data_IF_112719865266
#
_entry.id   IF_112719865266
#
_cell.length_a   1.000
_cell.length_b   1.000
_cell.length_c   1.000
_cell.angle_alpha   90.00
_cell.angle_beta   90.00
_cell.angle_gamma   90.00
#
_symmetry.space_group_name_H-M   'P 1'
#
loop_
_entity.id
_entity.type
_entity.pdbx_description
1 polymer ?
#
# COMPACT_ATOMS: atom_id res chain seq x y z
N UNK A 1 -26.28 -27.92 34.78
CA UNK A 1 -25.71 -28.93 34.04
C UNK A 1 -24.54 -29.01 34.47
N UNK A 2 -23.79 -27.59 34.16
CA UNK A 2 -22.28 -27.52 34.63
C UNK A 2 -21.68 -27.88 35.73
N UNK A 3 -20.66 -28.65 36.06
CA UNK A 3 -20.21 -28.59 37.09
C UNK A 3 -20.56 -30.66 37.76
N UNK A 4 -21.49 -31.22 37.07
CA UNK A 4 -22.54 -32.19 37.30
C UNK A 4 -21.75 -33.19 36.59
N UNK A 5 -21.83 -34.99 37.40
CA UNK A 5 -21.26 -36.00 36.56
C UNK A 5 -22.30 -36.59 35.61
N UNK A 6 -21.80 -37.38 34.97
CA UNK A 6 -22.45 -37.85 33.43
C UNK A 6 -23.74 -38.77 34.27
N UNK A 7 -23.54 -39.22 35.25
CA UNK A 7 -24.63 -39.78 36.05
C UNK A 7 -25.63 -38.54 36.74
N UNK A 8 -25.36 -37.81 36.88
CA UNK A 8 -26.45 -36.73 37.32
C UNK A 8 -27.14 -36.07 36.58
N UNK A 9 -26.37 -36.34 35.33
CA UNK A 9 -27.65 -35.52 34.03
C UNK A 9 -27.77 -36.22 33.39
N UNK A 10 -27.39 -37.58 33.34
CA UNK A 10 -28.32 -38.67 32.92
C UNK A 10 -30.11 -38.87 33.66
N UNK A 11 -29.62 -38.99 35.11
CA UNK A 11 -30.76 -39.24 35.74
C UNK A 11 -31.71 -37.94 35.41
N UNK A 12 -31.36 -36.63 35.74
CA UNK A 12 -32.12 -35.33 35.15
C UNK A 12 -32.88 -35.56 33.55
N UNK A 13 -31.80 -36.17 32.96
CA UNK A 13 -32.93 -36.68 31.39
C UNK A 13 -33.69 -37.54 31.23
N UNK A 14 -33.89 -38.21 32.25
CA UNK A 14 -34.29 -39.48 32.43
C UNK A 14 -33.86 -40.92 31.95
N UNK A 15 -32.50 -40.24 31.59
CA UNK A 15 -31.72 -41.80 30.74
C UNK A 15 -30.99 -42.47 32.09
N UNK A 16 -31.13 -43.59 31.82
CA UNK A 16 -30.63 -45.08 32.54
C UNK A 16 -29.02 -45.32 32.40
N UNK A 17 -28.41 -44.96 32.78
CA UNK A 17 -26.78 -45.35 32.75
C UNK A 17 -26.12 -46.28 33.50
N UNK A 18 -25.05 -46.86 32.93
CA UNK A 18 -24.40 -48.15 34.42
C UNK A 18 -23.83 -47.05 35.28
N UNK A 19 -23.61 -47.79 36.50
CA UNK A 19 -22.92 -47.27 37.40
C UNK A 19 -21.48 -47.04 37.13
N UNK A 20 -20.72 -45.36 37.38
CA UNK A 20 -19.82 -45.52 37.05
C UNK A 20 -19.39 -44.43 35.65
N UNK A 21 -20.52 -44.00 35.02
CA UNK A 21 -20.42 -43.69 33.73
C UNK A 21 -19.62 -42.43 34.03
N UNK A 22 -18.77 -42.02 32.88
CA UNK A 22 -18.22 -41.04 33.17
C UNK A 22 -18.32 -40.33 31.81
N UNK A 23 -18.73 -40.11 30.74
CA UNK A 23 -19.30 -39.30 29.59
C UNK A 23 -20.34 -40.25 29.19
N UNK A 24 -21.15 -39.07 28.30
CA UNK A 24 -22.59 -39.09 28.00
C UNK A 24 -21.66 -38.51 26.42
N UNK A 25 -22.52 -39.63 25.35
CA UNK A 25 -21.88 -39.37 24.08
C UNK A 25 -23.72 -39.03 23.37
N UNK A 26 -23.40 -38.02 22.96
CA UNK A 26 -24.98 -37.77 21.90
C UNK A 26 -24.58 -38.02 20.48
N UNK A 27 -24.97 -39.00 20.17
CA UNK A 27 -24.73 -39.17 18.14
C UNK A 27 -25.80 -37.99 17.52
N UNK A 28 -25.35 -37.16 17.18
CA UNK A 28 -26.15 -35.88 15.82
C UNK A 28 -26.69 -36.15 14.30
N UNK A 29 -27.03 -36.22 13.95
CA UNK A 29 -26.88 -35.87 12.26
C UNK A 29 -26.32 -34.48 11.60
N UNK A 30 -26.12 -33.34 12.39
CA UNK A 30 -25.64 -32.21 12.28
C UNK A 30 -24.93 -31.38 13.63
N UNK A 31 -24.74 -30.01 12.97
CA UNK A 31 -23.69 -29.33 13.81
C UNK A 31 -24.80 -28.09 13.62
N UNK A 32 -24.92 -27.12 14.82
CA UNK A 32 -25.64 -25.73 14.59
C UNK A 32 -26.73 -25.25 15.65
N UNK A 33 -27.84 -24.62 15.12
CA UNK A 33 -28.72 -23.86 16.36
C UNK A 33 -29.97 -25.31 16.31
N UNK A 34 -30.17 -26.02 15.32
CA UNK A 34 -30.73 -27.26 15.15
C UNK A 34 -30.43 -28.28 15.98
N UNK A 35 -29.31 -28.29 15.75
CA UNK A 35 -28.80 -29.56 16.89
C UNK A 35 -27.79 -29.00 18.41
N UNK A 36 -28.78 -28.25 19.58
CA UNK A 36 -28.37 -27.83 20.29
C UNK A 36 -27.34 -28.40 21.26
N UNK A 37 -27.28 -29.68 21.57
CA UNK A 37 -26.04 -30.28 21.44
C UNK A 37 -25.05 -30.49 20.90
N UNK A 38 -24.83 -29.66 19.89
CA UNK A 38 -23.43 -29.65 19.14
C UNK A 38 -22.65 -28.31 19.40
N UNK A 39 -23.20 -27.43 20.60
CA UNK A 39 -22.79 -26.68 21.19
C UNK A 39 -22.24 -26.92 22.53
N UNK A 40 -21.00 -25.95 22.59
CA UNK A 40 -20.15 -26.26 23.95
C UNK A 40 -21.02 -26.19 25.28
N UNK A 41 -20.98 -27.38 25.71
CA UNK A 41 -21.56 -27.93 26.99
C UNK A 41 -20.44 -28.08 28.16
N UNK A 42 -20.02 -27.15 29.30
CA UNK A 42 -19.28 -27.76 30.12
C UNK A 42 -19.58 -28.44 31.60
N UNK A 43 -19.82 -29.82 30.33
CA UNK A 43 -20.15 -30.51 30.94
C UNK A 43 -19.59 -32.33 30.60
N UNK A 44 -19.65 -33.51 31.05
CA UNK A 44 -19.25 -34.68 30.54
C UNK A 44 -20.43 -35.27 29.61
N UNK A 45 -20.67 -34.28 28.64
CA UNK A 45 -21.88 -34.64 27.53
C UNK A 45 -20.94 -34.12 25.99
N UNK A 46 -20.90 -35.26 25.50
CA UNK A 46 -20.50 -34.89 23.89
C UNK A 46 -20.99 -34.98 22.78
N UNK A 47 -20.80 -34.19 21.71
CA UNK A 47 -21.84 -34.53 20.57
C UNK A 47 -20.35 -35.52 19.57
N UNK A 48 -21.01 -35.95 19.33
CA UNK A 48 -20.72 -37.15 17.95
C UNK A 48 -21.81 -36.88 16.61
N UNK A 49 -20.57 -36.74 15.50
CA UNK A 49 -20.86 -37.05 14.29
C UNK A 49 -20.26 -37.61 13.25
N UNK A 50 -20.71 -38.28 12.40
CA UNK A 50 -20.16 -39.20 11.38
C UNK A 50 -20.22 -37.97 10.03
N UNK A 51 -18.72 -37.89 9.72
CA UNK A 51 -18.86 -37.20 8.02
C UNK A 51 -18.35 -38.39 6.83
N UNK A 52 -18.41 -37.68 6.25
CA UNK A 52 -18.45 -38.93 5.09
C UNK A 52 -16.99 -38.50 3.88
N UNK A 53 -16.90 -37.45 4.23
CA UNK A 53 -15.21 -37.14 3.71
C UNK A 53 -14.64 -35.96 4.60
N UNK A 54 -13.36 -35.56 4.53
CA UNK A 54 -12.76 -34.41 5.14
C UNK A 54 -13.00 -33.23 5.21
N UNK A 55 -14.03 -32.74 3.47
CA UNK A 55 -15.03 -31.91 3.47
C UNK A 55 -15.81 -31.24 4.23
N UNK A 56 -16.46 -32.28 4.42
CA UNK A 56 -18.04 -32.32 5.20
C UNK A 56 -17.60 -32.46 7.10
N UNK A 57 -16.56 -33.21 7.51
CA UNK A 57 -15.85 -32.61 8.40
C UNK A 57 -15.61 -31.08 9.26
N UNK A 58 -15.02 -30.53 8.01
CA UNK A 58 -14.53 -29.52 8.35
C UNK A 58 -15.80 -28.51 8.32
N UNK A 59 -17.21 -28.82 7.38
CA UNK A 59 -18.07 -27.50 7.60
C UNK A 59 -19.08 -28.27 8.90
N UNK A 60 -18.97 -29.26 9.04
CA UNK A 60 -19.50 -29.52 10.89
C UNK A 60 -18.50 -28.99 11.63
N UNK A 61 -17.20 -28.46 11.48
CA UNK A 61 -16.51 -28.08 12.51
C UNK A 61 -16.70 -26.49 12.83
N UNK A 62 -16.75 -26.16 11.31
CA UNK A 62 -17.23 -24.60 11.00
C UNK A 62 -18.14 -24.20 11.92
N UNK A 63 -19.48 -24.97 11.43
CA UNK A 63 -20.74 -24.74 12.45
C UNK A 63 -20.70 -25.40 13.49
N UNK A 64 -19.88 -25.83 14.67
CA UNK A 64 -19.93 -26.02 15.59
C UNK A 64 -18.88 -24.65 16.24
N UNK A 65 -18.12 -24.42 15.64
CA UNK A 65 -17.39 -23.05 16.14
C UNK A 65 -17.97 -21.61 15.94
N UNK A 66 -18.89 -21.34 14.83
CA UNK A 66 -19.69 -20.58 15.04
C UNK A 66 -20.95 -20.48 15.96
N UNK A 67 -21.65 -21.85 16.56
CA UNK A 67 -22.52 -22.04 17.41
C UNK A 67 -21.59 -21.48 18.70
N UNK A 68 -20.29 -21.86 19.15
CA UNK A 68 -20.02 -21.38 20.42
C UNK A 68 -18.56 -21.99 20.22
N UNK A 69 -17.51 -21.06 20.50
CA UNK A 69 -16.06 -21.38 20.72
C UNK A 69 -14.97 -20.87 19.56
N UNK A 70 -15.70 -19.76 18.89
CA UNK A 70 -14.92 -19.32 18.22
C UNK A 70 -14.26 -18.95 18.53
N UNK A 71 -12.46 -18.70 17.76
CA UNK A 71 -11.07 -18.27 18.30
C UNK A 71 -10.46 -19.22 19.08
N UNK A 72 -11.39 -19.86 19.74
CA UNK A 72 -10.82 -20.89 20.70
C UNK A 72 -9.68 -21.93 20.71
N UNK A 73 -10.42 -23.36 20.70
CA UNK A 73 -9.13 -24.14 19.85
C UNK A 73 -10.13 -25.60 19.33
N UNK A 74 -9.31 -25.87 18.06
CA UNK A 74 -10.00 -26.82 16.83
C UNK A 74 -8.96 -27.97 17.24
N UNK A 75 -9.51 -29.37 16.43
CA UNK A 75 -8.23 -30.27 16.66
C UNK A 75 -8.43 -31.23 15.67
N UNK A 76 -7.61 -31.63 14.95
CA UNK A 76 -7.19 -32.68 14.16
C UNK A 76 -6.61 -33.68 14.52
N UNK A 77 -7.19 -34.71 14.37
CA UNK A 77 -6.31 -36.70 14.24
C UNK A 77 -5.91 -36.92 12.93
N UNK A 78 -5.08 -36.91 12.43
CA UNK A 78 -4.42 -37.29 10.92
C UNK A 78 -3.06 -37.46 11.01
N UNK A 79 -2.37 -38.21 9.92
CA UNK A 79 -1.27 -38.26 9.89
C UNK A 79 -0.86 -37.52 8.44
N UNK A 80 -2.00 -36.77 7.89
CA UNK A 80 -2.02 -36.39 6.54
C UNK A 80 -1.50 -34.66 6.36
N UNK A 81 -0.70 -34.61 6.03
CA UNK A 81 -0.20 -33.02 6.25
C UNK A 81 -0.68 -31.91 5.41
N UNK A 82 -1.46 -32.65 4.38
CA UNK A 82 -2.07 -31.68 3.15
C UNK A 82 -3.14 -31.17 4.33
N UNK A 83 -4.02 -32.28 5.01
CA UNK A 83 -5.45 -32.29 5.32
C UNK A 83 -4.96 -31.11 6.51
N UNK A 84 -4.00 -31.29 7.77
CA UNK A 84 -3.17 -30.58 8.60
C UNK A 84 -3.43 -29.14 8.41
N UNK A 85 -2.58 -28.96 7.08
CA UNK A 85 -2.75 -27.26 6.79
C UNK A 85 -4.13 -26.84 6.42
N UNK A 86 -4.75 -27.76 5.32
CA UNK A 86 -5.90 -27.07 5.19
C UNK A 86 -6.92 -26.95 6.02
N UNK A 87 -6.72 -28.02 7.29
CA UNK A 87 -7.73 -27.39 8.50
C UNK A 87 -7.34 -26.12 9.44
N UNK A 88 -6.19 -26.41 9.42
CA UNK A 88 -5.68 -24.95 10.24
C UNK A 88 -5.78 -23.97 9.24
N UNK A 89 -5.48 -23.57 8.06
CA UNK A 89 -6.05 -22.32 7.70
C UNK A 89 -7.94 -22.14 7.45
N UNK A 90 -8.67 -23.48 7.52
CA UNK A 90 -10.22 -23.21 7.54
C UNK A 90 -10.60 -22.61 9.22
N UNK A 91 -10.11 -23.35 9.75
CA UNK A 91 -10.93 -23.39 11.40
C UNK A 91 -10.32 -22.06 11.73
N UNK A 92 -11.46 -21.20 12.11
CA UNK A 92 -11.37 -19.48 12.64
C UNK A 92 -11.32 -19.82 14.33
N UNK A 93 -10.12 -20.66 14.59
CA UNK A 93 -9.79 -20.76 16.04
C UNK A 93 -8.14 -20.46 16.11
N UNK A 94 -8.02 -19.96 17.53
CA UNK A 94 -6.58 -19.48 17.66
C UNK A 94 -5.26 -20.63 17.88
N UNK A 95 -6.00 -21.58 18.25
CA UNK A 95 -5.18 -23.19 18.89
C UNK A 95 -5.54 -24.08 17.60
N UNK A 96 -4.70 -24.79 16.70
CA UNK A 96 -5.03 -25.58 16.09
C UNK A 96 -3.82 -26.85 16.66
N UNK A 97 -4.64 -27.90 16.95
CA UNK A 97 -3.77 -29.25 17.68
C UNK A 97 -3.62 -30.45 16.78
N UNK A 98 -2.77 -31.23 16.44
CA UNK A 98 -2.76 -31.80 15.48
C UNK A 98 -2.21 -33.11 16.60
N UNK A 99 -2.90 -34.11 16.59
CA UNK A 99 -2.74 -35.44 16.93
C UNK A 99 -2.36 -35.09 18.59
N UNK A 100 -3.38 -34.31 19.26
CA UNK A 100 -3.25 -34.15 20.59
C UNK A 100 -4.74 -34.09 21.27
N UNK A 101 -4.70 -34.59 22.90
CA UNK A 101 -6.24 -34.36 23.28
C UNK A 101 -6.32 -32.39 23.61
N UNK A 102 -7.49 -32.21 23.20
CA UNK A 102 -7.93 -30.69 23.14
C UNK A 102 -7.93 -29.99 24.42
N UNK A 103 -7.87 -30.99 25.52
CA UNK A 103 -7.68 -30.11 26.76
C UNK A 103 -6.10 -29.86 27.24
N UNK A 104 -5.57 -30.86 27.12
CA UNK A 104 -3.91 -30.90 27.48
C UNK A 104 -3.67 -30.06 26.50
N UNK A 105 -3.06 -30.39 25.24
CA UNK A 105 -2.88 -29.75 24.07
C UNK A 105 -2.99 -28.52 24.25
N UNK A 106 -4.22 -27.55 24.68
CA UNK A 106 -4.25 -26.04 24.39
C UNK A 106 -4.02 -25.78 25.34
N UNK A 107 -3.76 -26.32 26.53
CA UNK A 107 -3.29 -25.51 28.06
C UNK A 107 -1.42 -25.91 27.67
N UNK A 108 -0.85 -26.24 26.76
CA UNK A 108 0.82 -26.48 26.45
C UNK A 108 1.08 -27.00 27.11
N UNK A 109 2.88 -27.00 27.46
CA UNK A 109 3.63 -27.74 28.05
C UNK A 109 4.12 -28.81 27.48
N UNK A 110 3.37 -30.44 28.14
CA UNK A 110 3.85 -31.34 27.82
C UNK A 110 3.87 -32.02 26.56
N UNK A 111 2.76 -31.47 25.65
CA UNK A 111 2.30 -31.91 24.06
C UNK A 111 2.98 -30.92 23.00
N UNK A 112 3.23 -30.31 23.43
CA UNK A 112 3.94 -29.03 22.24
C UNK A 112 4.67 -28.09 22.82
N UNK A 113 5.18 -26.86 22.21
CA UNK A 113 5.96 -25.72 22.89
C UNK A 113 5.12 -24.59 22.97
N UNK A 114 3.99 -24.34 22.99
CA UNK A 114 3.01 -23.34 23.68
C UNK A 114 3.41 -23.26 25.24
N UNK A 115 2.97 -21.53 25.68
CA UNK A 115 3.23 -21.43 26.96
C UNK A 115 2.29 -22.08 27.86
N UNK A 116 2.88 -22.60 28.40
CA UNK A 116 1.24 -23.23 29.92
C UNK A 116 0.84 -22.35 30.31
N UNK A 117 -0.22 -22.67 30.20
CA UNK A 117 -1.69 -21.60 30.88
C UNK A 117 -3.04 -21.90 31.07
N UNK A 118 -3.71 -22.24 31.87
CA UNK A 118 -5.33 -22.38 31.86
C UNK A 118 -5.91 -20.57 31.32
N UNK A 119 -5.12 -19.91 31.10
CA UNK A 119 -6.36 -18.71 30.51
C UNK A 119 -5.89 -19.07 28.92
N UNK A 120 -6.86 -19.15 28.20
CA UNK A 120 -6.47 -18.92 26.86
C UNK A 120 -7.07 -18.03 26.35
N UNK A 121 -5.90 -17.12 25.38
CA UNK A 121 -6.74 -16.49 24.40
C UNK A 121 -7.89 -16.63 22.81
N UNK A 122 -8.73 -15.54 22.77
CA UNK A 122 -9.06 -16.66 21.23
C UNK A 122 -9.25 -15.03 20.13
N UNK A 123 -8.01 -14.36 20.37
CA UNK A 123 -8.08 -13.27 19.38
C UNK A 123 -8.85 -12.67 19.10
N UNK A 124 -9.04 -12.24 17.91
CA UNK A 124 -10.01 -10.96 17.14
C UNK A 124 -11.49 -12.18 16.86
N UNK A 125 -11.67 -13.66 16.86
CA UNK A 125 -12.30 -14.01 16.46
C UNK A 125 -12.86 -14.07 17.89
N UNK A 126 -12.56 -14.31 18.65
CA UNK A 126 -13.34 -14.74 19.95
C UNK A 126 -13.34 -13.22 21.11
N UNK A 127 -13.70 -12.24 20.08
CA UNK A 127 -13.40 -10.46 20.56
C UNK A 127 -12.31 -10.37 21.64
N UNK A 128 -11.47 -11.10 22.20
CA UNK A 128 -10.00 -10.62 22.81
C UNK A 128 -9.24 -9.84 22.22
N UNK A 129 -8.44 -9.42 22.88
CA UNK A 129 -7.23 -8.88 22.69
C UNK A 129 -5.91 -9.78 22.13
N UNK A 130 -5.72 -10.66 22.78
CA UNK A 130 -4.79 -11.73 22.67
C UNK A 130 -5.22 -12.91 22.54
N UNK A 131 -4.49 -13.43 21.31
CA UNK A 131 -4.37 -14.87 20.99
C UNK A 131 -3.79 -16.08 21.08
N UNK A 132 -3.12 -16.00 21.79
CA UNK A 132 -2.29 -16.51 22.56
C UNK A 132 -2.56 -17.17 24.36
N UNK A 133 -1.89 -18.58 24.49
CA UNK A 133 -2.06 -18.72 25.90
C UNK A 133 -1.31 -17.36 26.81
N UNK A 134 -2.23 -17.41 27.53
CA UNK A 134 -1.79 -16.00 28.42
C UNK A 134 -0.99 -16.43 29.59
N UNK A 135 -0.19 -15.33 29.28
CA UNK A 135 1.27 -15.25 30.30
C UNK A 135 1.98 -13.91 31.05
N UNK A 136 2.36 -13.89 32.29
CA UNK A 136 2.75 -13.25 32.76
C UNK A 136 3.31 -11.68 31.45
N UNK A 137 3.89 -11.94 30.99
CA UNK A 137 4.04 -10.56 29.46
C UNK A 137 2.62 -10.07 29.59
N UNK A 138 1.41 -10.81 29.26
CA UNK A 138 0.33 -10.57 28.78
C UNK A 138 -0.37 -9.36 29.91
N UNK A 139 0.25 -9.73 31.01
CA UNK A 139 -0.50 -8.65 32.58
C UNK A 139 0.96 -7.48 32.04
N UNK A 140 2.08 -7.22 31.98
CA UNK A 140 2.70 -6.48 32.11
C UNK A 140 2.33 -5.02 30.84
N UNK A 141 2.66 -3.44 31.09
CA UNK A 141 2.05 -2.85 30.52
C UNK A 141 3.42 -2.43 30.37
N UNK A 142 3.78 -2.64 28.77
CA UNK A 142 5.06 -2.07 27.49
C UNK A 142 4.50 -0.43 27.31
N UNK A 143 5.50 0.24 27.69
CA UNK A 143 5.42 1.71 27.01
C UNK A 143 6.57 1.50 26.69
N UNK A 144 6.05 1.79 25.22
CA UNK A 144 7.14 2.53 24.26
C UNK A 144 8.13 4.20 24.57
N UNK A 145 8.74 4.52 24.49
CA UNK A 145 9.59 5.25 24.60
C UNK A 145 9.85 5.88 23.36
N UNK A 146 9.58 6.31 22.27
CA UNK A 146 10.24 7.20 20.58
C UNK A 146 10.55 8.37 21.05
N UNK A 147 12.03 8.11 20.75
CA UNK A 147 12.63 9.33 20.22
C UNK A 147 12.73 9.96 18.85
N UNK A 148 12.83 11.13 18.53
CA UNK A 148 13.22 11.73 17.19
C UNK A 148 14.57 11.40 17.23
N UNK A 149 14.89 10.37 15.47
CA UNK A 149 16.11 10.51 15.37
C UNK A 149 16.69 11.39 14.73
N UNK A 150 17.59 11.84 15.75
CA UNK A 150 18.64 12.70 14.98
C UNK A 150 19.04 12.41 13.71
N UNK A 151 18.62 12.32 12.43
CA UNK A 151 19.38 12.14 11.25
C UNK A 151 19.79 13.14 10.34
N UNK A 152 20.72 13.47 10.14
CA UNK A 152 21.35 14.41 9.40
C UNK A 152 20.60 15.15 8.71
N UNK A 153 19.75 16.48 8.36
CA UNK A 153 19.06 16.88 7.73
C UNK A 153 19.85 17.85 6.51
N UNK A 154 19.01 17.55 5.08
CA UNK A 154 19.86 17.66 3.99
C UNK A 154 18.66 18.27 2.78
N UNK A 155 19.18 19.29 2.03
CA UNK A 155 18.27 19.98 1.19
C UNK A 155 18.94 19.05 -0.24
N UNK A 156 18.25 18.56 -1.53
CA UNK A 156 18.71 18.58 -2.28
C UNK A 156 16.97 19.27 -3.45
N UNK A 157 17.63 20.16 -4.35
CA UNK A 157 17.02 20.49 -5.34
C UNK A 157 17.70 20.41 -6.20
N UNK A 158 16.54 20.70 -7.68
CA UNK A 158 17.72 21.14 -9.00
C UNK A 158 19.48 21.81 -8.72
N UNK A 159 20.10 21.19 -9.57
CA UNK A 159 21.63 22.04 -9.54
C UNK A 159 21.57 22.84 -10.16
N UNK A 160 20.30 23.45 -11.31
CA UNK A 160 20.73 25.03 -11.84
C UNK A 160 19.34 25.48 -11.48
N UNK A 161 18.65 26.84 -10.56
CA UNK A 161 17.47 27.18 -10.91
C UNK A 161 17.45 28.42 -11.03
N UNK A 162 17.01 29.00 -12.33
CA UNK A 162 16.84 30.44 -13.02
C UNK A 162 15.55 31.15 -12.68
N UNK A 163 15.44 32.49 -11.63
CA UNK A 163 14.63 32.84 -11.57
C UNK A 163 14.90 34.18 -11.11
N UNK A 164 14.22 34.98 -12.78
CA UNK A 164 14.10 36.09 -13.14
C UNK A 164 13.55 36.44 -14.21
N UNK A 165 13.21 38.01 -14.66
CA UNK A 165 12.81 38.01 -16.25
C UNK A 165 13.82 37.86 -16.94
N UNK A 166 12.73 36.66 -18.10
CA UNK A 166 13.98 36.42 -19.08
C UNK A 166 15.32 35.39 -18.86
N UNK A 167 15.04 34.67 -17.61
CA UNK A 167 15.08 33.33 -17.44
C UNK A 167 15.72 32.47 -18.19
N UNK A 168 14.71 32.62 -19.38
CA UNK A 168 14.11 31.47 -20.57
C UNK A 168 15.19 31.31 -21.21
N UNK A 169 16.28 32.74 -21.42
CA UNK A 169 17.51 32.53 -22.31
C UNK A 169 18.01 31.43 -21.74
N UNK A 170 18.48 31.18 -20.78
CA UNK A 170 18.92 29.98 -20.64
C UNK A 170 19.19 28.70 -21.65
N UNK A 171 17.94 28.47 -22.09
CA UNK A 171 17.86 27.78 -23.21
C UNK A 171 19.20 27.93 -24.30
N UNK A 172 19.31 28.66 -24.62
CA UNK A 172 20.25 29.60 -25.61
C UNK A 172 22.17 28.62 -25.09
N UNK A 173 21.96 28.54 -23.85
CA UNK A 173 23.40 28.40 -23.16
C UNK A 173 23.56 27.12 -22.84
N UNK A 174 22.45 26.18 -22.82
CA UNK A 174 22.79 24.71 -22.53
C UNK A 174 23.87 24.40 -22.95
N UNK A 175 24.86 23.10 -22.95
CA UNK A 175 24.78 22.62 -23.27
C UNK A 175 24.01 21.01 -24.11
N UNK A 176 24.87 20.47 -24.88
CA UNK A 176 24.44 18.95 -25.72
C UNK A 176 22.84 19.02 -26.18
N UNK A 177 22.72 20.64 -26.84
CA UNK A 177 20.99 20.04 -27.27
C UNK A 177 21.24 20.29 -28.66
N UNK A 178 20.29 19.62 -29.15
CA UNK A 178 19.93 19.03 -30.60
C UNK A 178 18.88 18.44 -30.75
N UNK A 179 18.10 17.70 -30.07
CA UNK A 179 16.44 17.19 -30.04
C UNK A 179 15.75 17.44 -28.77
N UNK A 180 15.04 18.18 -29.01
CA UNK A 180 14.21 18.24 -27.64
C UNK A 180 12.72 17.93 -27.75
N UNK A 181 12.07 17.50 -26.69
CA UNK A 181 11.18 16.77 -26.72
C UNK A 181 10.32 18.08 -26.01
N UNK A 182 9.45 18.65 -26.21
CA UNK A 182 8.57 19.78 -25.06
C UNK A 182 7.57 19.09 -24.96
N UNK A 183 7.01 19.04 -23.27
CA UNK A 183 6.41 18.51 -22.68
C UNK A 183 5.26 19.56 -22.19
N UNK A 184 3.77 19.56 -22.35
CA UNK A 184 3.00 20.54 -22.24
C UNK A 184 1.53 20.14 -21.97
N UNK A 185 0.57 20.87 -21.62
CA UNK A 185 -0.91 20.68 -21.78
C UNK A 185 -1.50 21.37 -23.49
N UNK A 186 -2.68 21.05 -23.65
CA UNK A 186 -2.88 21.94 -24.91
C UNK A 186 -3.36 23.50 -24.64
N UNK A 187 -3.37 24.00 -23.94
CA UNK A 187 -3.35 25.57 -23.44
C UNK A 187 -1.98 25.87 -23.74
N UNK A 188 -0.71 25.19 -23.23
CA UNK A 188 0.48 26.24 -23.63
C UNK A 188 0.47 26.36 -24.83
N UNK A 189 0.08 25.71 -25.67
CA UNK A 189 0.06 25.80 -27.49
C UNK A 189 -0.95 27.02 -27.85
N UNK A 190 -1.94 26.96 -27.35
CA UNK A 190 -2.89 28.22 -27.64
C UNK A 190 -2.69 28.98 -26.75
N UNK A 191 -1.94 29.52 -25.88
CA UNK A 191 -1.32 30.73 -25.17
C UNK A 191 -0.25 31.23 -26.29
N UNK A 192 0.34 30.69 -27.13
CA UNK A 192 1.48 30.58 -27.71
C UNK A 192 2.59 30.31 -26.84
N UNK A 193 2.52 29.89 -25.58
CA UNK A 193 3.77 30.00 -24.66
C UNK A 193 4.50 28.39 -25.08
N UNK A 194 4.36 27.51 -25.96
CA UNK A 194 5.42 26.72 -26.87
C UNK A 194 6.11 27.45 -27.33
N UNK A 195 5.46 27.85 -28.73
CA UNK A 195 5.95 29.01 -29.44
C UNK A 195 7.40 29.89 -28.71
N UNK A 196 6.70 30.43 -27.81
CA UNK A 196 7.98 31.28 -26.97
C UNK A 196 9.21 30.56 -26.89
N UNK A 197 9.15 29.22 -26.11
CA UNK A 197 10.10 28.25 -25.61
C UNK A 197 10.76 27.58 -27.31
N UNK A 198 10.35 27.49 -28.43
CA UNK A 198 10.87 27.25 -29.59
C UNK A 198 11.63 27.62 -30.37
N UNK A 199 11.17 29.41 -30.03
CA UNK A 199 11.88 30.71 -30.41
C UNK A 199 13.25 30.83 -29.72
N UNK A 200 13.02 30.73 -28.68
CA UNK A 200 14.60 31.07 -27.85
C UNK A 200 15.23 29.78 -28.05
N UNK A 201 14.77 28.15 -28.81
CA UNK A 201 15.77 27.38 -28.69
C UNK A 201 16.12 27.71 -30.10
N UNK A 202 15.41 28.31 -31.16
CA UNK A 202 16.04 28.56 -32.44
C UNK A 202 17.27 29.53 -32.61
N UNK A 203 17.31 30.36 -31.00
CA UNK A 203 18.45 31.47 -31.41
C UNK A 203 19.50 30.75 -30.87
N UNK A 204 19.53 29.34 -30.69
CA UNK A 204 20.57 28.50 -30.74
C UNK A 204 21.65 28.92 -32.09
N UNK A 205 23.09 28.45 -31.92
CA UNK A 205 23.94 28.62 -33.04
C UNK A 205 24.08 27.29 -33.58
N UNK A 206 23.51 26.30 -33.20
CA UNK A 206 23.47 24.71 -33.78
C UNK A 206 21.62 24.73 -33.79
N UNK A 207 21.31 24.09 -34.82
CA UNK A 207 20.19 23.57 -35.69
C UNK A 207 19.72 22.67 -34.41
N UNK A 208 18.50 22.74 -33.87
CA UNK A 208 17.93 21.94 -33.02
C UNK A 208 16.47 21.31 -33.19
N UNK A 209 16.20 20.25 -33.45
CA UNK A 209 14.77 19.40 -33.71
C UNK A 209 14.04 19.41 -32.96
N UNK A 210 12.88 19.84 -32.48
CA UNK A 210 11.92 19.87 -31.18
C UNK A 210 10.46 19.11 -32.01
N UNK A 211 10.23 18.23 -30.75
CA UNK A 211 8.81 17.41 -30.98
C UNK A 211 8.20 18.37 -29.63
N UNK A 212 7.06 17.99 -30.06
CA UNK A 212 6.04 18.40 -29.01
C UNK A 212 4.70 17.67 -28.71
N UNK A 213 4.82 17.59 -27.83
CA UNK A 213 3.63 16.28 -26.98
C UNK A 213 2.65 17.21 -26.42
N UNK A 214 2.02 17.71 -26.50
CA UNK A 214 0.54 18.76 -26.24
C UNK A 214 -0.82 17.83 -25.55
N UNK A 215 -0.65 16.69 -25.09
CA UNK A 215 -1.83 16.67 -24.91
C UNK A 215 -2.37 15.64 -23.14
N UNK A 216 -1.47 16.27 -22.59
CA UNK A 216 -1.30 16.31 -20.97
C UNK A 216 -2.95 16.73 -20.37
N UNK A 217 -3.44 15.71 -20.01
CA UNK A 217 -4.85 16.07 -19.49
C UNK A 217 -4.60 16.94 -17.93
N UNK A 218 -5.47 17.70 -17.17
CA UNK A 218 -5.19 17.56 -15.94
C UNK A 218 -5.01 16.39 -14.71
N UNK A 219 -4.46 16.04 -14.20
CA UNK A 219 -4.21 15.14 -13.18
C UNK A 219 -3.57 13.30 -14.33
N UNK A 220 -2.14 13.73 -14.86
CA UNK A 220 -2.05 12.96 -16.18
C UNK A 220 -2.23 11.46 -15.93
N UNK A 221 -2.65 11.02 -16.63
CA UNK A 221 -3.03 9.02 -16.42
C UNK A 221 -1.58 8.32 -16.96
N UNK A 222 -1.48 7.09 -16.40
CA UNK A 222 -0.38 6.25 -16.93
C UNK A 222 -0.78 6.03 -18.58
N UNK A 223 -1.95 6.39 -19.16
CA UNK A 223 -1.72 6.30 -20.97
C UNK A 223 -1.47 7.03 -21.36
N UNK A 224 -1.80 8.71 -20.68
CA UNK A 224 -0.56 9.21 -21.04
C UNK A 224 0.56 9.69 -21.17
N UNK A 225 1.08 8.99 -19.85
CA UNK A 225 2.55 8.87 -19.56
C UNK A 225 3.37 7.81 -20.60
N UNK A 226 2.93 6.51 -20.94
CA UNK A 226 3.48 6.16 -22.30
C UNK A 226 2.98 6.46 -23.34
N UNK A 227 1.78 7.22 -23.69
CA UNK A 227 1.82 7.67 -25.22
C UNK A 227 3.12 8.34 -25.09
N UNK A 228 3.65 9.47 -24.46
CA UNK A 228 4.62 10.20 -24.32
C UNK A 228 5.68 9.70 -24.59
N UNK A 229 6.08 8.76 -23.47
CA UNK A 229 7.39 8.08 -23.80
C UNK A 229 7.58 7.07 -24.55
N UNK A 230 6.59 6.50 -25.16
CA UNK A 230 6.63 6.20 -26.68
C UNK A 230 7.16 7.12 -27.87
N UNK A 231 6.66 8.32 -27.62
CA UNK A 231 7.19 9.59 -29.12
C UNK A 231 8.65 9.42 -28.60
N UNK A 232 8.81 9.36 -27.38
CA UNK A 232 10.51 9.87 -26.97
C UNK A 232 11.21 8.51 -27.39
N UNK A 233 10.95 7.39 -27.05
CA UNK A 233 11.74 6.36 -27.87
C UNK A 233 11.78 6.81 -29.14
N UNK A 234 10.61 7.52 -30.08
CA UNK A 234 10.96 6.81 -31.60
C UNK A 234 11.36 8.48 -31.87
N UNK A 235 11.50 9.37 -31.21
CA UNK A 235 12.28 10.80 -31.24
C UNK A 235 13.57 10.91 -30.41
N UNK A 236 13.73 10.47 -29.81
CA UNK A 236 15.07 9.82 -28.78
C UNK A 236 15.66 11.70 -28.65
N UNK A 237 15.13 11.89 -28.10
CA UNK A 237 15.62 13.73 -27.24
C UNK A 237 16.45 13.61 -26.52
N UNK A 238 17.39 14.31 -26.66
CA UNK A 238 18.83 14.61 -25.38
C UNK A 238 18.40 15.89 -24.38
N UNK A 239 17.38 16.05 -24.64
CA UNK A 239 16.25 17.12 -23.56
C UNK A 239 15.34 16.75 -23.85
N UNK A 240 14.87 17.12 -22.53
CA UNK A 240 13.20 16.99 -22.14
C UNK A 240 12.86 18.31 -21.27
N UNK A 241 11.88 19.35 -22.38
CA UNK A 241 11.43 20.36 -21.56
C UNK A 241 9.84 20.27 -21.33
N UNK A 242 9.66 20.34 -20.20
CA UNK A 242 7.88 20.40 -19.19
C UNK A 242 7.66 22.17 -19.01
N UNK A 243 6.64 22.45 -19.67
CA UNK A 243 6.09 23.66 -19.80
C UNK A 243 4.76 23.63 -19.12
N UNK A 244 4.80 24.44 -18.07
CA UNK A 244 3.19 24.02 -17.62
C UNK A 244 2.99 23.94 -15.86
N UNK A 245 1.76 23.64 -15.76
CA UNK A 245 1.11 23.65 -14.39
C UNK A 245 1.81 22.17 -14.22
N UNK A 246 1.74 21.40 -12.68
CA UNK A 246 2.25 20.47 -12.13
C UNK A 246 1.77 19.36 -12.70
N UNK A 247 0.79 19.19 -13.20
CA UNK A 247 0.30 18.16 -14.31
C UNK A 247 1.53 17.72 -15.57
N UNK A 248 1.42 18.95 -16.32
CA UNK A 248 2.60 18.48 -17.30
C UNK A 248 3.94 18.65 -16.95
N UNK A 249 4.53 19.26 -16.08
CA UNK A 249 5.46 18.79 -15.24
C UNK A 249 5.46 17.19 -14.60
N UNK A 250 4.66 16.78 -14.03
CA UNK A 250 4.40 15.38 -13.24
C UNK A 250 4.08 13.93 -14.58
N UNK A 251 3.62 14.74 -15.46
CA UNK A 251 3.56 13.84 -16.56
C UNK A 251 4.95 13.45 -17.80
N UNK A 252 5.60 14.77 -17.95
CA UNK A 252 6.96 14.45 -18.07
C UNK A 252 8.10 14.04 -17.65
N UNK A 253 8.04 13.89 -16.01
CA UNK A 253 8.84 13.10 -14.80
C UNK A 253 8.85 11.63 -15.42
N UNK A 254 7.43 11.41 -15.51
CA UNK A 254 7.26 9.89 -15.48
C UNK A 254 7.43 9.60 -17.08
N UNK A 255 7.12 10.39 -18.36
CA UNK A 255 7.48 10.15 -19.65
C UNK A 255 9.00 9.72 -19.70
N UNK A 256 9.55 10.75 -18.60
CA UNK A 256 11.75 10.75 -18.73
C UNK A 256 11.76 10.02 -17.82
N UNK A 257 11.22 9.06 -16.65
CA UNK A 257 11.62 8.14 -16.17
C UNK A 257 11.60 6.35 -16.39
N UNK A 258 10.40 6.82 -17.19
CA UNK A 258 10.27 5.34 -18.57
C UNK A 258 11.24 5.31 -19.80
N UNK A 259 11.32 6.40 -20.44
CA UNK A 259 12.39 6.69 -21.36
C UNK A 259 13.86 5.98 -20.94
N UNK A 260 13.90 6.53 -19.92
CA UNK A 260 15.52 6.09 -19.25
C UNK A 260 15.83 5.17 -19.07
N UNK A 261 14.80 4.59 -18.36
CA UNK A 261 14.67 3.40 -17.52
C UNK A 261 13.37 2.64 -18.00
N UNK A 262 13.83 1.79 -19.09
CA UNK A 262 11.98 0.95 -19.98
C UNK A 262 12.28 -0.52 -19.01
N UNK A 263 12.93 -0.87 -18.38
CA UNK A 263 12.76 -2.02 -17.51
C UNK A 263 11.99 -0.99 -16.05
N UNK A 264 11.35 -0.11 -15.99
CA UNK A 264 10.99 0.36 -14.65
C UNK A 264 9.16 0.05 -14.69
N UNK A 265 9.00 -0.52 -13.44
CA UNK A 265 7.45 -0.63 -13.74
C UNK A 265 6.56 -0.10 -12.74
N UNK A 266 5.49 0.53 -13.20
CA UNK A 266 4.41 1.59 -12.74
C UNK A 266 4.26 0.92 -11.67
N UNK A 267 3.99 -0.45 -11.03
CA UNK A 267 3.78 -1.22 -10.16
C UNK A 267 4.68 -0.86 -8.96
N UNK A 268 6.09 -1.36 -8.96
CA UNK A 268 7.20 -0.95 -8.34
C UNK A 268 7.53 1.05 -7.63
N UNK A 269 7.17 1.82 -9.01
CA UNK A 269 7.19 2.91 -8.57
C UNK A 269 6.17 3.74 -7.92
N UNK A 270 5.15 2.72 -7.46
CA UNK A 270 3.86 3.77 -7.12
C UNK A 270 3.95 3.05 -5.27
N UNK A 271 4.25 2.06 -5.30
CA UNK A 271 4.63 1.84 -3.99
C UNK A 271 4.75 2.64 -3.07
N UNK A 272 3.96 2.52 -1.75
CA UNK A 272 3.93 3.50 -0.64
C UNK A 272 5.28 3.33 0.21
N UNK A 273 5.55 4.41 0.76
CA UNK A 273 6.81 4.38 1.93
C UNK A 273 6.80 5.67 2.93
N UNK A 274 7.16 5.61 3.72
CA UNK A 274 7.23 6.59 5.16
C UNK A 274 8.16 7.56 4.86
N UNK A 275 9.09 6.89 3.91
CA UNK A 275 10.46 8.19 3.90
C UNK A 275 11.25 7.86 2.81
N UNK A 276 11.06 8.54 1.24
CA UNK A 276 11.14 8.65 -0.20
C UNK A 276 12.90 8.22 0.50
N UNK A 277 13.79 7.89 1.18
CA UNK A 277 15.25 7.45 1.85
C UNK A 277 14.86 6.03 1.87
N UNK A 278 14.12 5.81 2.49
CA UNK A 278 14.17 4.17 2.45
C UNK A 278 13.14 3.07 1.63
N UNK A 279 13.25 3.91 0.44
CA UNK A 279 12.57 3.27 -0.61
C UNK A 279 13.22 1.55 -0.86
N UNK A 280 12.74 0.68 -1.00
CA UNK A 280 12.41 -0.75 -1.55
C UNK A 280 13.01 -0.62 -3.26
N UNK A 281 11.71 -0.36 -3.71
CA UNK A 281 12.09 0.35 -4.91
C UNK A 281 12.82 1.52 -5.19
N UNK A 282 13.76 1.36 -6.35
CA UNK A 282 14.68 2.33 -6.27
C UNK A 282 14.44 2.54 -7.76
N UNK A 283 14.69 4.13 -8.51
CA UNK A 283 14.95 4.43 -9.87
C UNK A 283 16.28 4.96 -10.06
N UNK A 284 16.72 4.00 -10.87
CA UNK A 284 18.24 4.63 -11.13
C UNK A 284 18.27 6.02 -11.69
N UNK A 285 19.33 6.76 -11.51
CA UNK A 285 19.04 8.40 -12.10
C UNK A 285 19.25 8.34 -13.64
N UNK A 286 18.44 8.82 -13.96
CA UNK A 286 18.57 9.42 -15.64
C UNK A 286 20.06 10.17 -16.24
N UNK A 287 20.62 9.57 -17.16
CA UNK A 287 21.64 10.27 -17.59
C UNK A 287 22.10 9.96 -19.22
N UNK A 288 20.86 9.52 -20.02
CA UNK A 288 20.72 10.48 -21.27
C UNK A 288 20.14 11.66 -21.89
N UNK A 289 19.28 11.76 -20.73
CA UNK A 289 19.06 13.37 -21.33
C UNK A 289 18.80 14.22 -19.95
N UNK A 290 18.97 15.46 -20.21
CA UNK A 290 19.00 16.39 -19.58
C UNK A 290 17.14 16.81 -19.16
N UNK A 291 17.13 17.08 -17.98
CA UNK A 291 15.46 17.66 -17.62
C UNK A 291 15.15 18.95 -17.61
N UNK A 292 14.98 19.55 -18.02
CA UNK A 292 14.09 21.37 -17.43
C UNK A 292 13.09 21.21 -17.49
N UNK A 293 12.13 22.11 -16.25
CA UNK A 293 10.93 22.30 -15.82
C UNK A 293 10.67 23.97 -16.00
N UNK A 294 10.00 24.19 -16.55
CA UNK A 294 9.46 25.87 -16.67
C UNK A 294 7.92 26.08 -16.56
N UNK A 295 7.89 26.12 -14.86
CA UNK A 295 6.66 26.26 -14.20
C UNK A 295 5.83 27.89 -14.86
N UNK A 296 4.35 27.44 -15.43
CA UNK A 296 3.33 28.38 -15.16
C UNK A 296 2.48 28.40 -14.77
N UNK A 297 2.20 28.01 -13.45
CA UNK A 297 1.92 28.15 -12.29
C UNK A 297 2.65 28.52 -11.45
N UNK A 298 1.80 28.99 -10.59
CA UNK A 298 2.76 29.64 -8.54
C UNK A 298 2.27 28.93 -7.47
N UNK A 299 2.12 27.28 -7.65
CA UNK A 299 1.63 26.71 -6.26
C UNK A 299 2.60 25.13 -5.89
N UNK A 300 2.56 24.08 -7.35
CA UNK A 300 2.74 22.94 -6.97
C UNK A 300 4.17 22.72 -6.35
N UNK A 301 4.96 23.72 -7.01
CA UNK A 301 6.97 23.47 -6.71
C UNK A 301 7.67 21.97 -7.39
N UNK A 302 6.44 21.66 -8.56
CA UNK A 302 6.95 20.35 -8.87
C UNK A 302 8.37 20.83 -10.13
N UNK A 303 8.86 21.85 -10.13
CA UNK A 303 10.21 22.22 -10.93
C UNK A 303 11.08 22.06 -9.93
N UNK A 304 10.75 21.59 -8.74
CA UNK A 304 12.15 21.12 -7.92
C UNK A 304 12.01 20.69 -6.50
N UNK A 305 10.79 19.38 -7.10
CA UNK A 305 10.62 18.39 -6.17
C UNK A 305 10.86 17.05 -6.75
N UNK A 306 11.11 16.06 -6.00
CA UNK A 306 11.73 14.49 -6.63
C UNK A 306 10.12 13.84 -6.77
N UNK A 307 9.26 14.43 -7.23
CA UNK A 307 7.32 13.96 -6.97
C UNK A 307 7.23 14.01 -8.30
N UNK A 308 6.27 12.97 -8.53
CA UNK A 308 5.14 13.19 -9.66
C UNK A 308 3.76 12.50 -9.53
N UNK A 309 2.44 13.20 -9.44
CA UNK A 309 1.80 12.53 -9.18
C UNK A 309 0.48 11.84 -10.45
N UNK A 310 0.54 10.48 -10.61
CA UNK A 310 0.32 9.80 -11.76
C UNK A 310 -1.28 9.46 -11.57
N UNK A 311 -2.26 9.37 -12.36
CA UNK A 311 -3.17 8.51 -12.36
C UNK A 311 -2.87 7.28 -12.91
N UNK A 312 -3.64 5.91 -12.28
CA UNK A 312 -3.37 5.11 -12.61
C UNK A 312 -4.81 4.97 -13.70
N UNK A 313 -4.23 4.44 -14.85
CA UNK A 313 -5.84 4.39 -15.70
C UNK A 313 -6.74 3.20 -15.60
N UNK A 314 -6.58 2.39 -15.15
CA UNK A 314 -7.21 0.82 -14.79
C UNK A 314 -7.72 1.13 -13.61
N UNK A 315 -7.23 1.98 -12.52
CA UNK A 315 -7.99 1.79 -10.97
C UNK A 315 -8.56 3.35 -10.60
N UNK A 316 -8.12 4.72 -11.47
CA UNK A 316 -8.42 5.68 -11.37
C UNK A 316 -8.13 6.36 -9.74
N UNK A 317 -6.68 5.55 -9.60
CA UNK A 317 -6.21 6.10 -8.19
C UNK A 317 -5.34 6.72 -8.56
N UNK A 318 -5.13 8.00 -7.64
CA UNK A 318 -3.77 8.59 -8.08
C UNK A 318 -2.55 8.95 -7.41
N UNK A 319 -1.68 8.34 -7.40
CA UNK A 319 -0.20 7.48 -6.88
C UNK A 319 1.00 9.08 -6.73
N UNK A 320 1.61 8.94 -5.99
CA UNK A 320 2.76 10.00 -6.13
C UNK A 320 4.14 8.90 -6.07
N UNK A 321 4.47 9.17 -7.18
CA UNK A 321 5.71 8.39 -7.22
C UNK A 321 6.84 9.75 -6.92
N UNK A 322 7.57 8.87 -6.20
CA UNK A 322 8.58 9.42 -5.25
C UNK A 322 10.20 9.05 -5.24
N UNK A 323 11.11 9.74 -6.05
CA UNK A 323 12.59 8.90 -5.97
C UNK A 323 13.39 10.36 -6.32
N UNK A 324 14.36 10.65 -5.61
CA UNK A 324 15.38 11.99 -5.99
C UNK A 324 15.73 12.04 -7.59
N UNK A 325 15.45 10.86 -8.57
CA UNK A 325 15.83 10.49 -9.74
C UNK A 325 14.97 11.42 -10.30
N UNK A 326 14.17 11.45 -9.61
CA UNK A 326 12.57 12.40 -10.55
C UNK A 326 12.84 14.04 -10.30
N UNK A 327 14.10 13.99 -9.77
CA UNK A 327 14.47 16.28 -9.24
C UNK A 327 14.84 16.04 -10.72
N UNK A 328 14.25 17.91 -11.28
CA UNK A 328 14.75 17.81 -12.59
C UNK A 328 16.24 18.76 -12.56
N UNK A 329 16.57 18.70 -13.69
CA UNK A 329 18.58 18.84 -13.74
C UNK A 329 18.14 20.74 -13.83
N UNK A 330 17.38 21.40 -14.49
CA UNK A 330 17.15 22.70 -14.33
C UNK A 330 15.75 22.83 -14.25
N UNK A 331 15.38 24.18 -13.33
CA UNK A 331 14.06 25.02 -13.22
C UNK A 331 14.18 26.09 -13.94
N UNK A 332 13.58 26.76 -14.61
CA UNK A 332 13.16 28.11 -15.24
C UNK A 332 12.10 28.45 -14.32
N UNK A 333 12.47 29.51 -13.85
CA UNK A 333 11.28 30.27 -13.14
C UNK A 333 11.07 31.74 -13.73
N UNK A 334 10.64 31.77 -15.02
CA UNK A 334 10.26 33.45 -15.76
C UNK A 334 8.88 33.93 -15.42
N UNK A 335 9.04 35.02 -15.45
CA UNK A 335 7.37 35.36 -14.53
C UNK A 335 6.83 35.24 -15.75
N UNK A 336 7.04 35.55 -17.06
CA UNK A 336 6.84 35.94 -18.38
C UNK A 336 5.24 34.97 -18.43
N UNK A 337 5.46 33.69 -17.96
CA UNK A 337 4.54 32.17 -17.50
C UNK A 337 3.20 32.54 -17.04
N UNK A 338 3.07 33.24 -16.12
CA UNK A 338 2.54 33.00 -15.11
C UNK A 338 1.35 34.92 -14.76
N UNK A 339 2.27 35.86 -15.92
CA UNK A 339 1.64 36.99 -16.04
C UNK A 339 -0.06 36.88 -16.55
N UNK A 340 -0.13 36.16 -17.15
CA UNK A 340 -1.62 36.00 -18.18
C UNK A 340 -2.45 34.74 -17.40
N UNK A 341 -2.06 34.39 -15.69
CA UNK A 341 -2.87 33.37 -15.53
C UNK A 341 -3.99 33.98 -14.50
N UNK A 342 -5.63 33.42 -14.98
CA UNK A 342 -6.50 33.49 -14.83
C UNK A 342 -6.68 33.68 -12.86
N UNK A 343 -7.24 35.09 -12.27
CA UNK A 343 -7.06 35.30 -10.98
C UNK A 343 -7.99 34.22 -10.09
N UNK A 344 -8.55 33.32 -10.59
CA UNK A 344 -9.48 32.03 -9.84
C UNK A 344 -7.89 31.20 -9.92
N UNK A 345 -7.03 30.86 -10.47
CA UNK A 345 -5.94 30.01 -10.83
C UNK A 345 -4.93 29.95 -9.82
N UNK A 346 -4.41 31.52 -10.25
CA UNK A 346 -3.47 32.10 -8.88
C UNK A 346 -3.70 32.00 -7.77
N UNK A 347 -5.38 32.03 -7.38
CA UNK A 347 -5.74 31.77 -6.09
C UNK A 347 -5.73 30.36 -5.35
N UNK A 348 -6.46 29.92 -6.22
CA UNK A 348 -6.23 27.89 -6.01
C UNK A 348 -4.60 27.40 -5.87
N UNK A 349 -3.94 28.03 -6.76
CA UNK A 349 -2.41 27.52 -6.66
C UNK A 349 -1.77 28.46 -5.11
N UNK A 350 -1.80 29.64 -5.32
CA UNK A 350 -1.75 30.17 -4.21
C UNK A 350 -2.09 29.61 -2.61
N UNK A 351 -3.43 28.50 -2.29
CA UNK A 351 -3.96 28.45 -1.29
C UNK A 351 -2.64 26.71 -1.54
N UNK A 352 -2.51 26.50 -2.44
CA UNK A 352 -1.93 25.06 -2.63
C UNK A 352 -0.63 25.43 -1.78
N UNK A 353 0.23 26.63 -1.92
CA UNK A 353 1.32 27.21 -1.42
C UNK A 353 1.87 27.55 0.31
N UNK A 354 0.48 28.02 0.42
CA UNK A 354 -0.07 28.11 1.51
C UNK A 354 -0.37 26.75 2.72
N UNK A 355 -0.50 26.11 2.24
CA UNK A 355 -0.56 24.49 2.68
C UNK A 355 0.82 23.67 2.71
N UNK A 356 1.62 23.49 1.55
CA UNK A 356 2.91 23.23 1.78
C UNK A 356 3.36 23.79 2.81
N UNK A 357 3.25 25.63 2.85
CA UNK A 357 4.32 25.98 3.91
C UNK A 357 3.72 25.67 5.41
N UNK A 358 2.59 25.53 5.53
CA UNK A 358 2.21 25.34 7.17
C UNK A 358 2.35 23.54 6.96
N UNK A 359 2.08 22.98 6.32
CA UNK A 359 2.79 21.44 6.52
C UNK A 359 4.43 21.37 6.85
N UNK A 360 5.26 22.05 5.92
CA UNK A 360 6.43 21.82 5.93
C UNK A 360 6.63 22.37 7.62
N UNK A 361 6.03 23.66 7.65
CA UNK A 361 5.96 23.91 9.40
C UNK A 361 6.00 23.44 10.29
N UNK A 362 5.01 22.38 10.22
CA UNK A 362 4.26 21.35 11.35
C UNK A 362 4.71 19.80 11.16
N UNK A 363 5.16 19.78 9.87
CA UNK A 363 5.87 18.32 9.84
C UNK A 363 7.39 18.07 10.68
N UNK A 364 7.34 16.66 11.34
CA UNK A 364 8.07 16.68 11.93
C UNK A 364 9.48 15.92 11.14
#
# INVERSE_FOLDING_TARGET
IVGNSAEKIAELAGISVPKGTKILVAELEGAGPEYPLSREKLSPVLAMMKSNNAEHAFELCEAMLNLGGLGHTAVIHTEDEELQVAFGLRMKACRILVNTPSAEGGIGNIYNEMIPSLTLGCGSYGKNSVSKNVSSINLINIKTVAKRRNNMQWFKLPPKIFFEKNSLQYLQKMENVERVMLVCDPGMVQFGYADIVRKELQKRKNDVKIEVFSDVEPNPSTNTVYAGTKMMVDFQPDTVIALGGGSAMDAAKGMWMFYEHPDTEFFGAKQKFLDIRKRTYKIAKPEKTQFVCIPTTSGTGSEVTPFAVITDSETHVKYPLADYALTPDVAIVDPQFVMSVPASVTADTGMDVLTHAIESYVSI
#
